data_IF_244552052080
#
_entry.id   IF_244552052080
#
_cell.length_a   1.000
_cell.length_b   1.000
_cell.length_c   1.000
_cell.angle_alpha   90.00
_cell.angle_beta   90.00
_cell.angle_gamma   90.00
#
_symmetry.space_group_name_H-M   'P 1'
#
loop_
_entity.id
_entity.type
_entity.pdbx_description
1 polymer ?
#
# COMPACT_ATOMS: atom_id res chain seq x y z
N UNK A 1 22.84 -11.93 20.05
CA UNK A 1 23.05 -11.67 18.58
C UNK A 1 21.66 -10.97 18.60
N UNK A 2 22.06 -9.18 18.38
CA UNK A 2 20.95 -8.36 18.32
C UNK A 2 20.94 -8.03 17.17
N UNK A 3 19.97 -7.96 15.79
CA UNK A 3 19.64 -7.66 14.51
C UNK A 3 19.95 -6.38 14.97
N UNK A 4 21.23 -6.01 14.20
CA UNK A 4 21.58 -4.58 14.07
C UNK A 4 20.27 -4.36 13.23
N UNK A 5 20.29 -2.78 13.78
CA UNK A 5 18.65 -1.82 13.33
C UNK A 5 19.06 -1.75 12.00
N UNK A 6 19.05 -1.93 11.22
CA UNK A 6 18.74 -1.26 10.08
C UNK A 6 17.95 0.24 10.09
N UNK A 7 18.21 1.06 9.42
CA UNK A 7 17.12 2.32 9.36
C UNK A 7 16.44 1.58 8.55
N UNK A 8 15.03 0.99 8.88
CA UNK A 8 14.34 0.66 8.08
C UNK A 8 13.38 1.70 7.18
N UNK A 9 13.47 1.42 6.11
CA UNK A 9 13.18 2.52 5.23
C UNK A 9 12.02 3.40 5.83
N UNK A 10 11.96 4.61 6.05
CA UNK A 10 10.56 5.45 6.61
C UNK A 10 9.28 4.69 5.77
N UNK A 11 9.49 4.19 4.82
CA UNK A 11 8.25 3.55 4.05
C UNK A 11 7.99 1.91 4.82
N UNK A 12 9.00 1.16 4.77
CA UNK A 12 9.01 -0.13 5.26
C UNK A 12 8.37 0.05 6.86
N UNK A 13 8.79 1.46 7.53
CA UNK A 13 8.56 0.96 8.56
C UNK A 13 6.69 1.64 8.65
N UNK A 14 6.51 2.26 8.31
CA UNK A 14 5.03 2.65 8.34
C UNK A 14 4.22 1.65 7.37
N UNK A 15 4.51 0.75 6.86
CA UNK A 15 4.08 -0.29 6.64
C UNK A 15 3.45 -1.36 7.32
N UNK A 16 4.97 -1.60 7.83
CA UNK A 16 4.97 -2.65 9.09
C UNK A 16 4.07 -2.57 9.99
N UNK A 17 3.90 -0.69 10.38
CA UNK A 17 3.07 -0.08 11.42
C UNK A 17 1.56 -0.42 10.87
N UNK A 18 1.70 -0.18 9.59
CA UNK A 18 0.22 -0.53 9.36
C UNK A 18 -0.81 -1.63 8.12
N UNK A 19 0.21 -2.62 8.53
CA UNK A 19 -0.57 -3.46 7.41
C UNK A 19 -1.74 -4.15 7.35
N UNK A 20 -2.01 -4.03 8.72
CA UNK A 20 -3.80 -4.64 8.71
C UNK A 20 -4.70 -3.61 8.22
N UNK A 21 -4.34 -2.22 8.42
CA UNK A 21 -5.15 -1.25 7.58
C UNK A 21 -4.66 -1.65 6.29
N UNK A 22 -3.89 -1.32 5.73
CA UNK A 22 -3.19 -1.43 4.43
C UNK A 22 -3.95 -3.23 3.31
N UNK A 23 -4.18 -3.38 4.49
CA UNK A 23 -4.80 -5.46 3.91
C UNK A 23 -6.41 -4.97 3.45
N UNK A 24 -6.89 -4.40 5.02
CA UNK A 24 -8.52 -3.76 4.71
C UNK A 24 -8.85 -3.16 3.50
N UNK A 25 -7.70 -2.12 3.44
CA UNK A 25 -7.87 -1.29 2.25
C UNK A 25 -7.82 -2.10 1.03
N UNK A 26 -6.96 -2.39 0.54
CA UNK A 26 -6.62 -3.79 -0.31
C UNK A 26 -7.74 -4.51 -0.89
N UNK A 27 -8.33 -5.18 0.61
CA UNK A 27 -9.48 -5.81 0.15
C UNK A 27 -10.81 -5.36 -0.02
N UNK A 28 -11.04 -4.36 0.38
CA UNK A 28 -12.07 -3.02 0.11
C UNK A 28 -11.74 -2.74 -1.52
N UNK A 29 -10.72 -2.51 -1.87
CA UNK A 29 -10.98 -1.70 -3.42
C UNK A 29 -10.41 -2.41 -4.43
N UNK A 30 -9.96 -3.78 -4.13
CA UNK A 30 -9.27 -5.13 -5.18
C UNK A 30 -9.41 -5.97 -4.90
N UNK A 31 -10.40 -6.73 -3.69
CA UNK A 31 -10.75 -7.62 -3.65
C UNK A 31 -9.81 -8.55 -3.06
N UNK A 32 -10.08 -9.90 -2.82
CA UNK A 32 -8.79 -10.84 -2.13
C UNK A 32 -7.55 -11.35 -2.85
N UNK A 33 -7.82 -11.01 -4.73
CA UNK A 33 -6.37 -11.07 -4.99
C UNK A 33 -5.54 -9.95 -4.27
N UNK A 34 -6.34 -8.41 -4.92
CA UNK A 34 -5.02 -7.35 -4.05
C UNK A 34 -4.63 -7.75 -3.03
N UNK A 35 -5.39 -8.45 -2.08
CA UNK A 35 -5.08 -8.89 -0.29
C UNK A 35 -3.87 -9.81 -0.55
N UNK A 36 -3.62 -10.58 -1.37
CA UNK A 36 -2.58 -11.48 -1.59
C UNK A 36 -1.52 -10.87 -1.50
N UNK A 37 -1.53 -10.05 -2.83
CA UNK A 37 -0.20 -9.32 -2.98
C UNK A 37 0.16 -8.54 -2.44
N UNK A 38 -0.32 -7.45 -1.58
CA UNK A 38 -0.43 -6.89 -0.67
C UNK A 38 0.70 -7.77 0.57
N UNK A 39 -0.05 -8.79 0.64
CA UNK A 39 0.20 -9.39 2.73
C UNK A 39 1.71 -10.21 1.80
N UNK A 40 1.69 -10.97 0.30
CA UNK A 40 3.07 -11.12 -0.31
C UNK A 40 4.23 -10.07 -0.21
N UNK A 41 4.11 -8.95 -0.52
CA UNK A 41 4.58 -7.61 -0.27
C UNK A 41 5.37 -6.69 1.33
N UNK A 42 4.04 -7.37 2.00
CA UNK A 42 4.64 -6.60 3.75
C UNK A 42 4.52 -8.17 3.82
N UNK A 43 4.94 -8.96 4.27
CA UNK A 43 5.96 -10.10 4.09
C UNK A 43 7.04 -9.80 3.60
N UNK A 44 7.51 -9.97 2.39
CA UNK A 44 8.94 -9.86 1.76
C UNK A 44 9.33 -8.55 2.66
N UNK A 45 9.11 -7.46 2.72
CA UNK A 45 9.31 -5.83 3.71
C UNK A 45 9.73 -6.78 5.05
N UNK A 46 8.76 -7.71 5.12
CA UNK A 46 8.91 -7.89 6.95
C UNK A 46 10.39 -9.12 7.11
N UNK A 47 10.43 -9.53 6.02
CA UNK A 47 11.65 -10.33 6.14
C UNK A 47 12.79 -9.46 5.37
N UNK A 48 12.64 -8.69 4.58
CA UNK A 48 14.07 -8.09 4.30
C UNK A 48 13.69 -6.17 4.39
N UNK A 49 14.12 -5.68 5.25
CA UNK A 49 13.52 -4.31 5.08
C UNK A 49 14.23 -3.41 4.14
N UNK A 50 15.19 -3.84 3.44
CA UNK A 50 15.94 -3.44 2.04
C UNK A 50 14.77 -2.96 1.20
N UNK A 51 14.10 -2.27 0.89
CA UNK A 51 13.11 -1.89 -0.33
C UNK A 51 13.69 -1.89 -2.07
N UNK A 52 14.17 -3.51 -2.57
CA UNK A 52 14.62 -3.42 -3.41
C UNK A 52 13.07 -3.18 -4.56
N UNK A 53 14.46 -2.96 -5.67
CA UNK A 53 13.62 -2.27 -7.26
C UNK A 53 12.38 -3.08 -6.93
N UNK A 54 12.37 -4.37 -6.96
CA UNK A 54 11.15 -4.83 -7.21
C UNK A 54 9.61 -4.48 -5.74
N UNK A 55 10.38 -4.59 -4.82
CA UNK A 55 9.28 -3.71 -3.38
C UNK A 55 9.12 -2.36 -4.03
N UNK A 56 9.83 -1.66 -4.61
CA UNK A 56 9.12 -0.17 -5.18
C UNK A 56 8.29 0.00 -5.87
N UNK A 57 8.54 -1.39 -7.06
CA UNK A 57 7.50 -1.05 -8.01
C UNK A 57 6.16 -2.06 -7.56
N UNK A 58 6.20 -3.14 -6.51
CA UNK A 58 5.07 -3.83 -5.65
C UNK A 58 4.24 -2.72 -5.23
N UNK A 59 4.99 -1.66 -4.32
CA UNK A 59 4.51 -0.10 -3.80
C UNK A 59 3.89 0.57 -4.94
N UNK A 60 4.15 1.10 -5.71
CA UNK A 60 3.67 2.14 -7.08
C UNK A 60 2.24 1.34 -7.50
N UNK A 61 2.68 -0.19 -7.28
CA UNK A 61 0.97 -0.73 -7.92
C UNK A 61 0.27 -0.71 -6.53
N UNK A 62 0.64 -0.70 -5.47
CA UNK A 62 -0.15 -0.42 -4.17
C UNK A 62 -0.90 1.01 -4.04
N UNK A 63 0.40 2.38 -4.57
CA UNK A 63 0.02 3.64 -4.50
C UNK A 63 -1.33 3.44 -5.36
N UNK A 64 -0.96 3.03 -6.73
CA UNK A 64 -1.99 2.83 -7.87
C UNK A 64 -3.58 2.44 -7.54
N UNK A 65 -3.47 1.24 -6.88
CA UNK A 65 -4.42 0.67 -5.99
C UNK A 65 -4.95 1.47 -4.92
N UNK A 66 -4.47 2.08 -4.27
CA UNK A 66 -5.24 2.75 -2.84
C UNK A 66 -5.03 4.55 -3.96
N UNK A 67 -4.92 4.80 -4.70
CA UNK A 67 -5.16 6.35 -4.76
C UNK A 67 -6.16 6.06 -6.12
N UNK A 68 -6.73 4.97 -6.37
CA UNK A 68 -7.95 4.98 -6.95
C UNK A 68 -7.60 5.12 -8.88
N UNK A 69 -6.17 4.94 -8.82
CA UNK A 69 -5.45 5.43 -10.19
C UNK A 69 -6.51 4.73 -11.50
N UNK A 70 -7.05 3.40 -11.53
CA UNK A 70 -7.63 3.10 -12.54
C UNK A 70 -9.22 3.05 -12.13
N UNK A 71 -9.94 3.70 -11.53
CA UNK A 71 -10.90 3.47 -11.44
C UNK A 71 -11.59 4.61 -12.46
N UNK A 72 -10.95 5.80 -13.35
CA UNK A 72 -11.36 5.97 -13.95
C UNK A 72 -11.18 5.13 -15.17
N UNK A 73 -10.76 3.69 -15.52
CA UNK A 73 -10.87 2.61 -16.07
C UNK A 73 -12.47 1.73 -15.89
N UNK A 74 -13.36 2.66 -16.57
CA UNK A 74 -14.75 1.47 -16.17
C UNK A 74 -15.07 0.20 -16.66
N UNK A 75 -14.01 -0.26 -17.21
CA UNK A 75 -13.83 -1.62 -17.37
C UNK A 75 -13.09 -2.36 -16.30
N UNK A 76 -12.15 -1.66 -15.35
CA UNK A 76 -11.55 -2.11 -14.17
C UNK A 76 -11.78 -3.15 -13.62
N UNK A 77 -11.98 -4.32 -12.33
CA UNK A 77 -12.88 -4.68 -11.73
C UNK A 77 -12.40 -3.97 -10.24
N UNK A 78 -11.73 -2.81 -10.40
CA UNK A 78 -11.91 -2.26 -9.09
C UNK A 78 -12.52 -0.42 -9.63
N UNK A 79 -12.62 -0.73 -10.82
CA UNK A 79 -13.94 0.47 -11.13
C UNK A 79 -15.51 -0.01 -10.36
N UNK A 80 -15.36 -1.33 -10.93
CA UNK A 80 -16.76 -1.77 -10.84
C UNK A 80 -17.20 -2.16 -9.18
N UNK A 81 -16.01 -2.15 -8.62
CA UNK A 81 -15.92 -2.21 -6.66
C UNK A 81 -16.04 -0.95 -6.07
N UNK A 82 -15.15 -0.08 -6.66
CA UNK A 82 -15.30 1.46 -5.88
C UNK A 82 -16.63 2.13 -6.32
N UNK A 83 -16.96 1.89 -7.49
CA UNK A 83 -19.04 2.44 -7.69
C UNK A 83 -19.81 1.90 -6.64
N UNK A 84 -19.37 0.90 -5.69
CA UNK A 84 -20.33 -0.11 -4.95
C UNK A 84 -19.69 0.69 -3.81
N UNK A 85 -18.75 1.06 -3.36
CA UNK A 85 -18.46 1.55 -1.99
C UNK A 85 -19.01 3.05 -2.04
N UNK A 86 -19.66 3.53 -1.20
CA UNK A 86 -19.95 4.91 -0.82
C UNK A 86 -18.89 5.32 -0.73
N UNK A 87 -19.08 6.69 -1.22
CA UNK A 87 -17.76 7.71 -0.77
C UNK A 87 -17.94 8.79 -0.11
N UNK A 88 -18.73 8.27 1.03
CA UNK A 88 -19.33 8.96 2.23
C UNK A 88 -18.93 8.00 3.58
N UNK A 89 -18.35 6.54 2.89
CA UNK A 89 -17.95 5.30 4.03
C UNK A 89 -16.49 5.95 4.84
N UNK A 90 -16.64 6.05 6.04
CA UNK A 90 -15.31 6.22 6.92
C UNK A 90 -14.14 5.21 6.23
N UNK A 91 -14.45 4.16 5.62
CA UNK A 91 -13.30 3.34 4.97
C UNK A 91 -12.50 4.35 4.02
N UNK A 92 -13.20 5.20 3.37
CA UNK A 92 -12.51 5.82 2.34
C UNK A 92 -11.71 6.50 2.95
N UNK A 93 -12.11 7.10 3.80
CA UNK A 93 -11.19 8.31 5.13
C UNK A 93 -10.06 7.61 5.38
N UNK A 94 -10.33 6.48 5.86
CA UNK A 94 -9.19 5.80 6.23
C UNK A 94 -7.98 5.79 4.91
N UNK A 95 -8.89 4.92 3.73
CA UNK A 95 -7.77 4.67 2.53
C UNK A 95 -7.04 6.21 2.62
N UNK A 96 -7.93 7.00 1.95
CA UNK A 96 -6.44 8.53 1.81
C UNK A 96 -5.77 8.47 3.03
N UNK A 97 -6.12 8.13 4.36
CA UNK A 97 -4.73 9.12 5.10
C UNK A 97 -3.71 7.81 5.34
N UNK A 98 -3.80 6.71 5.13
CA UNK A 98 -3.19 5.38 4.55
C UNK A 98 -2.17 6.07 3.40
N UNK A 99 -3.02 6.03 2.25
CA UNK A 99 -2.50 6.32 1.27
C UNK A 99 -1.40 8.18 0.98
N UNK A 100 -1.76 8.69 2.20
CA UNK A 100 -0.93 10.01 2.00
C UNK A 100 -0.03 9.98 3.11
N UNK A 101 -0.46 8.65 4.48
CA UNK A 101 1.47 8.77 4.95
C UNK A 101 2.29 7.80 4.48
N UNK A 102 1.43 6.76 3.50
CA UNK A 102 2.96 6.28 2.78
C UNK A 102 3.27 6.98 1.67
N UNK A 103 2.98 7.65 0.81
CA UNK A 103 3.60 9.20 0.01
C UNK A 103 4.14 10.04 0.89
N UNK A 104 3.78 10.23 1.85
CA UNK A 104 4.93 11.15 2.90
C UNK A 104 5.84 10.33 3.05
N UNK A 105 5.68 9.23 3.34
CA UNK A 105 6.84 8.11 4.08
C UNK A 105 8.26 8.06 2.82
N UNK A 106 7.74 7.51 1.75
CA UNK A 106 8.16 8.09 0.42
C UNK A 106 9.25 8.95 0.15
N UNK A 107 8.65 10.41 0.24
CA UNK A 107 9.28 11.24 -0.01
C UNK A 107 10.14 11.48 1.28
N UNK A 108 10.11 11.45 2.60
CA UNK A 108 11.35 10.90 2.94
C UNK A 108 12.31 10.09 3.21
N UNK A 109 11.80 9.56 2.20
CA UNK A 109 13.41 8.16 1.64
C UNK A 109 13.86 8.96 0.23
N UNK A 110 13.78 10.19 0.65
CA UNK A 110 14.51 11.07 -1.22
C UNK A 110 14.39 10.19 -2.66
N UNK A 111 15.18 11.01 -3.31
CA UNK A 111 14.85 10.21 -4.69
C UNK A 111 16.16 9.23 -4.40
N UNK A 112 15.87 8.02 -4.91
CA UNK A 112 16.92 7.04 -5.14
C UNK A 112 17.82 7.72 -6.06
N UNK A 113 19.21 7.13 -5.91
CA UNK A 113 20.29 7.73 -6.05
C UNK A 113 21.09 6.66 -7.54
#
# INVERSE_FOLDING_TARGET
MPHDLYPTAPTACFILSNVRALECAAVLLGGPAAQKRCRLLFDDIAMSPQLTRRLHRELDVLDDLLSLRHVSDETSIEASRFSQIDPMDPAVEDICVLLDGLRDARAHEGPFP
#
